data_IF_692484365722
#
_entry.id   IF_692484365722
#
_cell.length_a   1.000
_cell.length_b   1.000
_cell.length_c   1.000
_cell.angle_alpha   90.00
_cell.angle_beta   90.00
_cell.angle_gamma   90.00
#
_symmetry.space_group_name_H-M   'P 1'
#
loop_
_entity.id
_entity.type
_entity.pdbx_description
1 polymer ?
#
# COMPACT_ATOMS: atom_id res chain seq x y z
N UNK A 1 14.80 13.23 -7.39
CA UNK A 1 13.27 13.01 -7.19
C UNK A 1 12.22 12.10 -8.01
N UNK A 2 12.05 11.23 -7.41
CA UNK A 2 11.28 9.98 -8.16
C UNK A 2 10.31 10.55 -8.10
N UNK A 3 9.33 10.57 -8.94
CA UNK A 3 8.31 10.56 -9.33
C UNK A 3 7.10 9.36 -9.42
N UNK A 4 5.97 9.58 -8.83
CA UNK A 4 5.32 8.56 -8.79
C UNK A 4 4.14 8.70 -8.99
N UNK A 5 3.72 8.37 -10.68
CA UNK A 5 2.28 8.75 -11.26
C UNK A 5 1.72 7.51 -11.23
N UNK A 6 1.02 7.07 -10.21
CA UNK A 6 0.74 5.06 -10.38
C UNK A 6 -0.82 5.05 -10.30
N UNK A 7 -1.21 5.98 -10.19
CA UNK A 7 -2.72 6.82 -9.82
C UNK A 7 -3.26 7.11 -11.22
N UNK A 8 -4.41 6.52 -11.53
CA UNK A 8 -4.99 7.71 -12.31
C UNK A 8 -6.70 8.57 -11.65
N UNK A 9 -6.83 9.17 -12.48
CA UNK A 9 -8.12 9.99 -11.94
C UNK A 9 -9.17 9.29 -11.31
N UNK A 10 -9.19 7.92 -12.20
CA UNK A 10 -10.77 7.59 -11.97
C UNK A 10 -10.32 6.57 -10.68
N UNK A 11 -8.99 6.56 -10.04
CA UNK A 11 -9.03 5.68 -9.01
C UNK A 11 -9.08 6.76 -8.05
N UNK A 12 -8.84 7.58 -8.25
CA UNK A 12 -9.49 8.14 -6.73
C UNK A 12 -11.04 8.76 -6.45
N UNK A 13 -11.73 8.45 -7.72
CA UNK A 13 -13.51 8.66 -7.94
C UNK A 13 -14.08 7.35 -6.94
N UNK A 14 -13.28 6.88 -6.77
CA UNK A 14 -13.90 5.74 -6.32
C UNK A 14 -14.31 5.53 -4.88
N UNK A 15 -13.53 6.51 -4.09
CA UNK A 15 -12.97 6.77 -2.77
C UNK A 15 -13.45 8.53 -2.25
N UNK A 16 -13.80 9.15 -3.15
CA UNK A 16 -13.83 10.64 -3.14
C UNK A 16 -14.82 10.91 -4.26
N UNK A 17 -15.74 12.43 -4.10
CA UNK A 17 -16.08 13.40 -5.33
C UNK A 17 -14.80 14.07 -6.05
N UNK A 18 -15.48 14.00 -7.55
CA UNK A 18 -14.44 15.19 -7.74
C UNK A 18 -14.29 16.48 -7.32
N UNK A 19 -15.55 17.14 -6.70
CA UNK A 19 -15.97 18.62 -6.18
C UNK A 19 -15.06 18.37 -5.25
N UNK A 20 -14.82 17.33 -4.22
CA UNK A 20 -14.15 17.22 -2.90
C UNK A 20 -12.38 17.40 -3.50
N UNK A 21 -11.93 16.69 -4.31
CA UNK A 21 -11.34 16.02 -4.43
C UNK A 21 -10.40 17.92 -5.21
N UNK A 22 -10.97 18.53 -6.21
CA UNK A 22 -10.57 19.79 -6.78
C UNK A 22 -10.47 20.61 -5.12
N UNK A 23 -11.75 20.64 -4.67
CA UNK A 23 -11.08 21.28 -3.19
C UNK A 23 -10.12 21.32 -2.29
N UNK A 24 -9.41 19.70 -2.27
CA UNK A 24 -8.29 19.79 -1.63
C UNK A 24 -7.20 20.02 -2.29
N UNK A 25 -6.79 19.85 -3.78
CA UNK A 25 -5.81 20.46 -4.34
C UNK A 25 -5.46 21.76 -4.86
N UNK A 26 -6.63 22.20 -4.72
CA UNK A 26 -7.20 24.20 -4.88
C UNK A 26 -5.94 24.37 -5.89
N UNK A 27 -5.09 24.95 -5.90
CA UNK A 27 -4.45 25.97 -6.86
C UNK A 27 -2.89 25.36 -7.23
N UNK A 28 -2.67 24.48 -6.22
CA UNK A 28 -1.15 23.45 -6.18
C UNK A 28 -1.61 21.99 -7.16
N UNK A 29 -1.75 22.07 -8.13
CA UNK A 29 -1.39 21.16 -9.28
C UNK A 29 -0.47 19.97 -9.10
N UNK A 30 0.87 20.19 -8.16
CA UNK A 30 1.35 19.16 -7.63
C UNK A 30 1.13 18.55 -6.37
N UNK A 31 -0.14 18.98 -5.62
CA UNK A 31 -0.66 18.21 -4.36
C UNK A 31 -0.42 16.33 -4.38
N UNK A 32 -1.21 17.13 -5.51
CA UNK A 32 -1.67 14.91 -6.02
C UNK A 32 -0.71 14.31 -6.10
N UNK A 33 0.18 14.71 -6.53
CA UNK A 33 1.65 14.06 -6.93
C UNK A 33 2.25 13.96 -5.97
N UNK A 34 2.31 15.05 -5.07
CA UNK A 34 3.16 14.88 -3.67
C UNK A 34 2.88 13.73 -2.53
N UNK A 35 0.96 13.98 -2.61
CA UNK A 35 0.78 12.67 -1.75
C UNK A 35 0.89 11.46 -2.41
N UNK A 36 0.59 11.31 -3.88
CA UNK A 36 1.27 9.42 -4.01
C UNK A 36 2.58 9.35 -3.68
N UNK A 37 3.93 10.09 -3.66
CA UNK A 37 5.11 9.99 -3.38
C UNK A 37 5.10 9.62 -1.53
N UNK A 38 4.32 10.37 -1.21
CA UNK A 38 4.24 10.05 0.45
C UNK A 38 3.81 8.83 0.64
N UNK A 39 2.77 8.54 -0.12
CA UNK A 39 2.00 6.85 0.34
C UNK A 39 2.47 5.70 -0.18
N UNK A 40 3.54 6.17 -1.78
CA UNK A 40 4.36 5.44 -2.13
C UNK A 40 5.48 5.24 -1.42
N UNK A 41 6.13 6.12 -0.52
CA UNK A 41 7.27 5.49 0.25
C UNK A 41 6.91 4.79 1.46
N UNK A 42 5.48 5.55 2.27
CA UNK A 42 5.23 4.44 3.19
C UNK A 42 5.29 2.70 2.85
N UNK A 43 4.71 2.78 1.74
CA UNK A 43 4.46 1.18 1.40
C UNK A 43 5.66 0.07 0.98
N UNK A 44 6.51 1.10 0.57
CA UNK A 44 8.10 0.88 -0.06
C UNK A 44 8.98 0.47 1.23
N UNK A 45 8.45 1.33 2.02
CA UNK A 45 9.37 1.58 3.26
C UNK A 45 9.25 0.20 4.16
N UNK A 46 7.68 0.29 4.15
CA UNK A 46 7.07 -1.11 4.48
C UNK A 46 6.87 -2.65 4.44
N UNK A 47 6.86 -2.80 2.96
CA UNK A 47 6.87 -3.98 2.07
C UNK A 47 8.11 -4.11 1.16
N UNK A 48 9.25 -3.61 0.95
CA UNK A 48 9.57 -3.90 0.16
C UNK A 48 10.91 -4.71 0.57
N UNK A 49 11.12 -5.11 1.78
CA UNK A 49 11.63 -6.55 2.08
C UNK A 49 11.84 -7.78 1.65
N UNK A 50 9.78 -7.52 1.26
CA UNK A 50 9.25 -9.35 0.80
C UNK A 50 9.09 -9.02 -0.59
N UNK A 51 8.46 -7.87 -0.85
CA UNK A 51 7.46 -8.00 -1.85
C UNK A 51 8.54 -6.87 -2.86
N UNK A 52 8.18 -6.86 -4.23
CA UNK A 52 8.43 -6.17 -4.97
C UNK A 52 7.26 -4.21 -5.57
N UNK A 53 7.94 -3.65 -3.81
CA UNK A 53 6.60 -2.92 -4.12
C UNK A 53 6.82 -1.65 -5.28
N UNK A 54 7.96 -1.16 -4.79
CA UNK A 54 9.22 -0.68 -5.84
C UNK A 54 8.24 -0.65 -7.50
N UNK A 55 8.77 -2.12 -8.03
CA UNK A 55 8.44 -2.27 -9.02
C UNK A 55 7.18 -2.09 -9.44
N UNK A 56 6.31 -2.56 -8.76
CA UNK A 56 4.72 -2.82 -8.84
C UNK A 56 4.36 -1.34 -9.09
N UNK A 57 4.72 -0.45 -8.45
CA UNK A 57 4.65 1.02 -8.15
C UNK A 57 4.88 1.96 -9.56
N UNK A 58 5.71 1.16 -10.42
CA UNK A 58 6.34 1.60 -12.05
C UNK A 58 5.17 1.12 -12.93
N UNK A 59 4.47 0.42 -12.72
CA UNK A 59 3.54 -0.05 -13.68
C UNK A 59 2.15 0.63 -14.14
N UNK A 60 1.60 0.60 -15.05
CA UNK A 60 0.00 1.46 -15.61
C UNK A 60 -0.81 0.53 -15.98
N UNK A 61 -1.78 1.31 -15.97
CA UNK A 61 -2.81 0.95 -16.78
C UNK A 61 -3.67 -0.55 -16.02
N UNK A 62 -3.78 -1.53 -16.77
CA UNK A 62 -4.59 -2.79 -16.51
C UNK A 62 -3.65 -4.14 -15.21
N UNK A 63 -2.32 -3.47 -16.03
CA UNK A 63 -1.17 -4.30 -15.13
C UNK A 63 -0.52 -4.06 -13.89
N UNK A 64 -1.49 -2.86 -13.29
CA UNK A 64 -1.32 -2.35 -11.83
C UNK A 64 -1.88 -3.59 -11.30
N UNK A 65 -1.45 -3.84 -9.92
CA UNK A 65 -2.35 -4.87 -8.70
C UNK A 65 -2.89 -3.77 -8.09
N UNK A 66 -4.49 -4.60 -8.07
CA UNK A 66 -5.71 -3.83 -7.71
C UNK A 66 -5.31 -3.57 -6.49
N UNK A 67 -4.74 -4.40 -5.78
CA UNK A 67 -5.04 -3.96 -3.82
C UNK A 67 -4.07 -3.01 -3.84
N UNK A 68 -3.09 -3.21 -4.62
CA UNK A 68 -2.16 -1.79 -4.57
C UNK A 68 -2.34 -0.65 -4.95
N UNK A 69 -3.55 -0.20 -5.64
CA UNK A 69 -4.24 0.84 -6.49
C UNK A 69 -5.40 1.54 -4.99
N UNK A 70 -5.80 0.64 -4.51
CA UNK A 70 -6.37 0.74 -3.22
C UNK A 70 -6.18 1.35 -2.08
N UNK A 71 -4.76 0.61 -2.12
CA UNK A 71 -3.86 0.97 -0.41
C UNK A 71 -3.63 2.35 -0.91
N UNK A 72 -2.91 2.45 -2.71
CA UNK A 72 -2.05 3.91 -2.57
C UNK A 72 -3.16 5.12 -2.76
N UNK A 73 -4.81 4.69 -3.27
CA UNK A 73 -5.74 5.93 -3.31
C UNK A 73 -5.93 6.40 -1.67
N UNK A 74 -6.16 5.21 -0.97
CA UNK A 74 -6.47 5.61 0.32
C UNK A 74 -6.14 6.59 0.74
N UNK A 75 -4.59 6.17 1.07
CA UNK A 75 -2.98 6.61 1.49
C UNK A 75 -3.47 8.28 1.06
N UNK A 76 -3.26 8.61 -0.53
CA UNK A 76 -2.90 9.49 -0.86
C UNK A 76 -4.28 10.85 -0.36
N UNK A 77 -5.29 10.13 -0.55
CA UNK A 77 -6.78 10.55 -0.04
C UNK A 77 -6.63 11.02 1.49
N UNK A 78 -5.92 10.29 2.73
CA UNK A 78 -5.93 10.74 3.74
C UNK A 78 -4.91 12.21 3.64
N UNK A 79 -3.94 11.79 2.86
CA UNK A 79 -2.43 12.95 2.85
C UNK A 79 -3.42 14.40 2.20
N UNK A 80 -3.94 14.57 1.35
CA UNK A 80 -4.36 15.20 0.63
C UNK A 80 -5.47 16.19 1.39
N UNK A 81 -6.50 14.95 2.65
CA UNK A 81 -7.28 16.38 4.18
C UNK A 81 -5.99 16.55 4.79
N UNK A 82 -5.04 16.12 5.10
CA UNK A 82 -4.07 16.15 5.96
C UNK A 82 -3.51 17.69 5.26
N UNK A 83 -2.90 17.75 4.12
CA UNK A 83 -2.51 18.89 3.36
C UNK A 83 -2.83 20.25 3.54
N UNK A 84 -4.71 20.37 4.33
CA UNK A 84 -5.20 21.11 3.99
C UNK A 84 -5.27 21.75 5.91
N UNK A 85 -4.82 22.33 5.99
CA UNK A 85 -4.80 22.95 7.92
C UNK A 85 -6.28 23.05 8.67
N UNK A 86 -6.66 23.53 7.79
CA UNK A 86 -8.41 24.01 8.46
C UNK A 86 -9.12 22.97 8.08
N UNK A 87 -8.83 21.70 6.85
CA UNK A 87 -10.09 21.17 6.54
C UNK A 87 -10.18 19.48 7.73
N UNK A 88 -11.46 19.66 7.89
CA UNK A 88 -11.95 18.21 8.78
C UNK A 88 -11.78 17.34 7.73
N UNK A 89 -10.67 16.11 8.72
CA UNK A 89 -11.07 14.94 8.04
C UNK A 89 -12.23 13.99 8.27
N UNK A 90 -12.58 14.03 7.34
CA UNK A 90 -14.14 12.46 7.20
C UNK A 90 -13.62 11.98 8.16
N UNK A 91 -14.79 11.07 8.79
CA UNK A 91 -14.22 9.91 9.60
C UNK A 91 -14.06 8.62 8.65
N UNK A 92 -15.00 8.56 7.43
CA UNK A 92 -14.54 7.59 6.10
C UNK A 92 -13.35 7.25 6.36
N UNK A 93 -12.68 8.38 6.16
CA UNK A 93 -11.70 8.96 5.12
C UNK A 93 -10.23 8.40 6.18
N UNK A 94 -10.83 8.81 7.43
CA UNK A 94 -9.59 8.70 8.21
C UNK A 94 -9.80 6.46 8.95
N UNK A 95 -11.04 6.14 8.95
CA UNK A 95 -11.09 4.59 9.48
C UNK A 95 -10.88 4.03 7.59
N UNK A 96 -10.60 4.54 6.79
CA UNK A 96 -9.96 3.87 5.79
C UNK A 96 -8.40 3.70 6.14
N UNK A 97 -8.31 4.79 6.12
CA UNK A 97 -6.67 5.30 6.37
C UNK A 97 -5.80 3.91 7.10
N UNK A 98 -6.77 4.00 8.59
CA UNK A 98 -6.21 3.26 9.53
C UNK A 98 -6.14 1.73 9.18
N UNK A 99 -7.31 1.51 8.31
CA UNK A 99 -7.60 -0.26 7.90
C UNK A 99 -6.55 -0.47 7.10
N UNK A 100 -6.05 0.67 6.13
CA UNK A 100 -4.93 0.19 5.23
C UNK A 100 -3.83 0.17 5.86
N UNK A 101 -3.13 1.01 6.63
CA UNK A 101 -2.48 0.99 7.42
C UNK A 101 -1.75 -0.04 8.57
N UNK A 102 -3.11 -0.75 8.71
CA UNK A 102 -3.06 -2.15 9.50
C UNK A 102 -2.75 -3.15 8.99
N UNK A 103 -3.70 -3.01 7.52
CA UNK A 103 -3.60 -4.25 6.74
C UNK A 103 -2.33 -4.30 6.12
N UNK A 104 -1.70 -3.06 6.29
CA UNK A 104 -0.25 -3.45 5.15
C UNK A 104 0.80 -3.87 6.29
N UNK A 105 0.55 -3.69 7.71
CA UNK A 105 1.36 -4.04 8.26
C UNK A 105 1.41 -5.60 9.11
N UNK A 106 -0.05 -5.65 8.62
CA UNK A 106 -0.54 -7.50 8.82
C UNK A 106 0.42 -7.85 7.38
N UNK A 107 0.36 -7.80 6.15
CA UNK A 107 0.85 -7.99 5.38
C UNK A 107 2.53 -8.20 5.06
N UNK A 108 3.13 -7.04 5.85
CA UNK A 108 4.53 -6.71 6.01
C UNK A 108 5.25 -8.09 7.52
N UNK A 109 4.18 -8.15 8.35
CA UNK A 109 4.60 -9.20 9.15
C UNK A 109 3.96 -10.73 8.95
N UNK A 110 4.04 -10.93 7.59
CA UNK A 110 3.54 -12.42 6.94
C UNK A 110 2.20 -12.79 7.76
N UNK A 111 1.27 -11.89 8.59
CA UNK A 111 0.13 -12.42 9.12
C UNK A 111 -1.10 -12.65 7.89
N UNK A 112 -1.22 -11.68 6.89
CA UNK A 112 -1.87 -11.54 5.61
C UNK A 112 -1.32 -11.69 4.34
N UNK A 113 -2.10 -11.87 3.39
CA UNK A 113 -1.47 -12.11 1.92
C UNK A 113 -1.74 -11.34 1.40
N UNK A 114 -1.24 -11.24 0.21
CA UNK A 114 -1.16 -10.37 -1.16
C UNK A 114 -0.70 -10.91 -2.15
N UNK A 115 -1.27 -10.48 -3.14
CA UNK A 115 -0.89 -10.53 -4.58
C UNK A 115 0.50 -10.14 -5.18
N UNK A 116 1.09 -9.16 -4.52
CA UNK A 116 2.00 -8.92 -4.92
C UNK A 116 3.34 -9.31 -5.39
N UNK A 117 4.07 -9.17 -6.16
CA UNK A 117 4.97 -10.09 -6.65
C UNK A 117 6.06 -10.24 -5.10
N UNK A 118 6.37 -11.37 -4.48
CA UNK A 118 7.07 -11.63 -3.92
C UNK A 118 9.22 -11.58 -4.20
N UNK A 119 9.67 -10.89 -3.39
CA UNK A 119 10.85 -11.02 -3.64
C UNK A 119 11.59 -11.79 -3.43
N UNK A 120 12.57 -12.27 -4.67
CA UNK A 120 13.29 -14.14 -4.66
C UNK A 120 14.89 -14.07 -4.09
N UNK A 121 15.36 -14.48 -3.71
CA UNK A 121 16.86 -14.73 -3.44
C UNK A 121 17.45 -15.50 -4.65
N UNK A 122 18.89 -15.07 -4.80
CA UNK A 122 19.85 -15.96 -5.62
C UNK A 122 19.01 -17.27 -6.16
N UNK A 123 18.54 -18.02 -4.93
CA UNK A 123 18.23 -19.56 -5.50
C UNK A 123 16.72 -19.75 -6.19
N UNK A 124 15.85 -18.35 -6.43
CA UNK A 124 15.08 -18.67 -6.74
C UNK A 124 14.30 -18.44 -5.62
N UNK A 125 14.23 -18.68 -4.64
CA UNK A 125 13.22 -18.74 -3.34
C UNK A 125 12.61 -17.46 -2.71
N UNK A 126 11.22 -17.67 -2.71
CA UNK A 126 10.71 -16.22 -1.93
C UNK A 126 11.64 -16.15 -0.69
N UNK A 127 11.91 -14.35 -0.36
CA UNK A 127 12.67 -13.91 0.56
C UNK A 127 11.53 -14.06 1.98
N UNK A 128 11.37 -14.85 2.86
CA UNK A 128 10.60 -15.09 3.83
C UNK A 128 10.58 -14.25 4.98
N UNK A 129 11.72 -13.42 5.16
CA UNK A 129 12.03 -12.67 6.27
C UNK A 129 11.62 -13.03 7.87
N UNK A 130 11.99 -14.56 7.04
CA UNK A 130 12.38 -15.08 8.31
C UNK A 130 11.22 -16.01 9.12
N UNK A 131 10.35 -15.46 8.74
CA UNK A 131 9.32 -15.87 9.34
C UNK A 131 8.43 -16.87 9.29
N UNK A 132 8.29 -17.57 10.13
CA UNK A 132 8.35 -18.50 9.68
C UNK A 132 7.55 -19.48 9.29
N UNK A 133 7.71 -19.87 9.16
CA UNK A 133 8.25 -20.82 8.77
C UNK A 133 7.33 -21.83 9.43
N UNK A 134 6.10 -21.82 9.29
CA UNK A 134 5.85 -22.58 10.47
C UNK A 134 5.89 -24.41 10.13
N UNK A 135 6.27 -24.63 9.92
CA UNK A 135 7.18 -25.57 9.45
C UNK A 135 6.53 -27.19 10.07
N UNK A 136 5.20 -26.68 10.75
CA UNK A 136 5.35 -27.49 11.03
C UNK A 136 5.60 -28.45 11.30
N UNK A 137 5.94 -28.50 12.13
CA UNK A 137 6.97 -29.52 12.39
C UNK A 137 6.22 -30.72 12.89
N UNK A 138 6.18 -30.84 12.39
CA UNK A 138 5.61 -32.59 12.07
C UNK A 138 5.22 -33.48 13.39
N UNK A 139 5.63 -33.63 14.03
CA UNK A 139 5.60 -33.83 15.14
C UNK A 139 6.25 -34.89 15.12
N UNK A 140 6.17 -35.37 15.21
CA UNK A 140 6.59 -35.82 15.93
C UNK A 140 5.95 -36.62 16.59
N UNK A 141 5.92 -37.25 16.03
CA UNK A 141 5.12 -38.19 16.20
C UNK A 141 5.09 -38.61 16.56
N UNK A 142 5.81 -39.06 17.15
CA UNK A 142 6.03 -40.15 16.91
C UNK A 142 5.88 -40.73 18.51
N UNK A 143 6.35 -40.11 18.91
CA UNK A 143 6.40 -40.69 20.21
C UNK A 143 6.02 -41.11 20.81
N UNK A 144 5.68 -42.20 20.54
CA UNK A 144 5.68 -42.70 21.06
C UNK A 144 5.36 -43.53 21.91
N UNK A 145 5.61 -43.24 22.28
CA UNK A 145 5.47 -43.71 23.25
C UNK A 145 5.50 -43.64 23.93
#
# INVERSE_FOLDING_TARGET
>A
MVTINYLEICDFHLFITDTALRKLVGSNTCKIQDCQNIAAGFIIEKLSKRYKAGEELGKSGNERNQGMVRWMAILSIYYLYQSVPDADIPERVRTNYEDVVEEIRRVSAGKDGTTLEERTDPDGQPVTGGMFRFTSNPRRSHDPY
#
